data_IF_553859451463
#
_entry.id   IF_553859451463
#
_cell.length_a   1.000
_cell.length_b   1.000
_cell.length_c   1.000
_cell.angle_alpha   90.00
_cell.angle_beta   90.00
_cell.angle_gamma   90.00
#
_symmetry.space_group_name_H-M   'P 1'
#
loop_
_entity.id
_entity.type
_entity.pdbx_description
1 polymer ?
#
# COMPACT_ATOMS: atom_id res chain seq x y z
N UNK A 1 -24.38 -3.88 -28.52
CA UNK A 1 -25.80 -3.67 -27.58
C UNK A 1 -25.24 -5.60 -27.39
N UNK A 2 -24.76 -5.71 -25.70
CA UNK A 2 -24.78 -6.78 -25.20
C UNK A 2 -25.74 -7.64 -25.16
N UNK A 3 -26.19 -9.28 -25.32
CA UNK A 3 -27.05 -9.98 -25.29
C UNK A 3 -27.83 -10.04 -23.73
N UNK A 4 -29.11 -9.90 -23.73
CA UNK A 4 -29.67 -10.21 -22.45
C UNK A 4 -28.90 -11.02 -20.87
N UNK A 5 -28.62 -12.48 -21.93
CA UNK A 5 -28.04 -13.43 -20.91
C UNK A 5 -26.65 -13.11 -20.63
N UNK A 6 -25.79 -12.36 -20.85
CA UNK A 6 -24.37 -12.07 -20.87
C UNK A 6 -24.42 -10.68 -19.85
N UNK A 7 -25.62 -10.00 -19.64
CA UNK A 7 -25.92 -8.66 -19.19
C UNK A 7 -26.26 -8.97 -17.64
N UNK A 8 -27.09 -10.06 -17.44
CA UNK A 8 -27.41 -10.60 -16.57
C UNK A 8 -26.43 -11.53 -15.92
N UNK A 9 -25.60 -12.35 -16.81
CA UNK A 9 -24.46 -12.76 -15.82
C UNK A 9 -23.28 -12.20 -15.61
N UNK A 10 -22.98 -10.71 -16.07
CA UNK A 10 -22.58 -9.94 -15.38
C UNK A 10 -23.10 -8.92 -13.83
N UNK A 11 -24.19 -8.90 -13.95
CA UNK A 11 -25.08 -8.41 -13.75
C UNK A 11 -24.92 -9.03 -11.94
N UNK A 12 -25.17 -10.49 -12.16
CA UNK A 12 -24.99 -11.37 -10.35
C UNK A 12 -23.28 -11.46 -10.61
N UNK A 13 -22.74 -11.63 -11.32
CA UNK A 13 -21.43 -11.74 -11.08
C UNK A 13 -20.59 -10.57 -10.35
N UNK A 14 -21.03 -9.12 -10.69
CA UNK A 14 -20.26 -7.79 -10.26
C UNK A 14 -21.70 -7.89 -8.91
N UNK A 15 -22.68 -8.25 -8.71
CA UNK A 15 -23.33 -8.62 -7.08
C UNK A 15 -23.07 -9.63 -6.06
N UNK A 16 -22.34 -10.53 -6.69
CA UNK A 16 -21.91 -11.65 -5.73
C UNK A 16 -20.46 -11.08 -5.19
N UNK A 17 -19.96 -10.43 -6.75
CA UNK A 17 -18.32 -9.76 -5.80
C UNK A 17 -18.58 -8.35 -4.73
N UNK A 18 -19.82 -7.61 -5.11
CA UNK A 18 -20.15 -6.40 -4.36
C UNK A 18 -20.64 -6.64 -3.11
N UNK A 19 -21.31 -7.80 -2.92
CA UNK A 19 -21.96 -8.44 -1.85
C UNK A 19 -20.90 -8.92 -0.70
N UNK A 20 -19.68 -9.45 -1.61
CA UNK A 20 -18.53 -10.44 -0.68
C UNK A 20 -17.72 -9.18 -0.38
N UNK A 21 -17.92 -7.97 -0.94
CA UNK A 21 -16.40 -6.92 -0.18
C UNK A 21 -16.98 -6.91 1.13
N UNK A 22 -15.67 -6.45 1.99
CA UNK A 22 -15.66 -6.22 3.29
C UNK A 22 -16.53 -5.06 4.01
N UNK A 23 -17.74 -5.00 4.23
CA UNK A 23 -18.14 -3.71 4.40
C UNK A 23 -18.40 -3.08 5.44
N UNK A 24 -18.05 -4.12 6.48
CA UNK A 24 -18.08 -3.88 7.62
C UNK A 24 -16.26 -3.55 8.13
N UNK A 25 -15.92 -2.89 8.90
CA UNK A 25 -15.05 -2.76 9.62
C UNK A 25 -14.56 -4.00 10.52
N UNK A 26 -12.90 -4.11 9.82
CA UNK A 26 -12.35 -5.29 10.55
C UNK A 26 -12.03 -4.89 11.50
N UNK A 27 -11.58 -6.01 12.82
CA UNK A 27 -10.90 -5.41 13.82
C UNK A 27 -10.00 -6.10 13.83
N UNK A 28 -7.84 -5.74 13.87
CA UNK A 28 -7.25 -6.64 14.00
C UNK A 28 -6.73 -6.88 15.86
N UNK A 29 -7.06 -7.97 16.61
CA UNK A 29 -6.17 -7.48 17.63
C UNK A 29 -4.91 -8.27 17.74
N UNK A 30 -4.17 -9.06 16.96
CA UNK A 30 -2.46 -9.60 17.04
C UNK A 30 -2.04 -8.77 15.56
N UNK A 31 -1.12 -8.04 15.63
CA UNK A 31 -0.46 -7.18 14.56
C UNK A 31 0.83 -8.05 13.94
N UNK A 32 0.98 -8.59 12.99
CA UNK A 32 2.09 -9.26 12.43
C UNK A 32 3.57 -8.11 12.71
N UNK A 33 3.17 -7.17 12.20
CA UNK A 33 4.04 -6.21 12.41
C UNK A 33 4.88 -5.60 13.93
N UNK A 34 4.14 -5.84 15.16
CA UNK A 34 4.31 -5.75 16.10
C UNK A 34 5.24 -6.48 16.58
N UNK A 35 5.50 -7.79 15.67
CA UNK A 35 6.57 -9.00 16.62
C UNK A 35 7.88 -9.17 15.67
N UNK A 36 8.90 -8.31 15.66
CA UNK A 36 9.96 -8.82 14.80
C UNK A 36 10.22 -10.54 14.36
N UNK A 37 9.85 -11.12 14.84
CA UNK A 37 10.02 -12.44 14.46
C UNK A 37 9.13 -12.95 13.19
N UNK A 38 7.94 -12.20 12.92
CA UNK A 38 7.24 -11.96 11.48
C UNK A 38 7.70 -11.32 10.25
N UNK A 39 9.38 -11.22 10.46
CA UNK A 39 10.19 -10.13 8.97
C UNK A 39 10.86 -11.02 8.73
N UNK A 40 10.73 -10.69 7.43
CA UNK A 40 11.54 -11.96 6.37
C UNK A 40 12.85 -11.63 6.20
N UNK A 41 13.31 -9.88 6.35
CA UNK A 41 14.32 -9.66 6.06
C UNK A 41 14.52 -8.26 6.83
N UNK A 42 15.41 -7.91 7.37
CA UNK A 42 14.91 -5.73 7.64
C UNK A 42 16.11 -5.50 6.35
N UNK A 43 15.81 -4.69 5.58
CA UNK A 43 16.81 -4.04 4.73
C UNK A 43 17.17 -2.24 5.43
N UNK A 44 16.18 -2.09 6.02
CA UNK A 44 16.54 -0.88 6.67
C UNK A 44 16.04 -0.64 8.37
N UNK A 45 17.00 -0.47 8.88
CA UNK A 45 16.03 0.42 10.38
C UNK A 45 16.66 1.23 11.26
N UNK A 46 16.21 2.41 11.40
CA UNK A 46 16.73 3.83 12.52
C UNK A 46 15.84 3.55 13.76
N UNK A 47 16.19 4.67 14.84
CA UNK A 47 15.24 5.13 15.95
C UNK A 47 13.78 4.78 15.70
N UNK A 48 12.80 5.14 14.33
CA UNK A 48 12.00 5.86 14.28
C UNK A 48 10.79 4.81 12.91
N UNK A 49 11.70 4.36 12.12
CA UNK A 49 11.54 3.85 11.17
C UNK A 49 12.08 2.52 10.87
N UNK A 50 10.98 1.44 10.33
CA UNK A 50 11.84 0.02 9.98
C UNK A 50 11.55 -0.32 8.20
N UNK A 51 12.32 -0.77 7.59
CA UNK A 51 12.09 -1.02 6.34
C UNK A 51 12.30 -2.77 6.01
N UNK A 52 11.42 -3.72 5.38
CA UNK A 52 11.54 -5.12 5.83
C UNK A 52 10.81 -5.54 4.27
N UNK A 53 11.60 -6.99 3.92
CA UNK A 53 11.32 -7.48 2.59
C UNK A 53 9.69 -7.83 2.96
N UNK A 54 8.75 -7.88 1.77
CA UNK A 54 7.71 -8.64 1.63
C UNK A 54 7.88 -9.71 1.57
N UNK A 55 6.99 -10.88 1.99
CA UNK A 55 7.39 -12.33 2.03
C UNK A 55 6.58 -12.34 0.73
N UNK A 56 6.06 -12.04 0.07
CA UNK A 56 5.13 -12.23 -1.24
C UNK A 56 5.50 -10.95 -2.30
N UNK A 57 6.84 -11.27 -2.85
CA UNK A 57 7.08 -9.79 -3.46
C UNK A 57 5.89 -9.81 -5.00
N UNK A 58 6.33 -8.13 -5.27
CA UNK A 58 5.44 -8.39 -6.50
C UNK A 58 6.12 -7.25 -7.71
N UNK A 59 7.78 -7.52 -7.49
CA UNK A 59 8.45 -6.81 -8.40
C UNK A 59 9.92 -7.07 -7.90
N UNK A 60 10.91 -6.69 -8.50
CA UNK A 60 12.35 -7.04 -8.45
C UNK A 60 12.72 -6.76 -6.79
N UNK A 61 12.33 -5.29 -6.09
CA UNK A 61 12.35 -5.77 -4.98
C UNK A 61 10.91 -5.09 -4.53
N UNK A 62 10.27 -5.70 -3.11
CA UNK A 62 9.36 -5.02 -2.61
C UNK A 62 9.17 -5.11 -1.17
N UNK A 63 9.57 -3.46 -0.79
CA UNK A 63 9.75 -3.59 0.52
C UNK A 63 8.28 -2.42 1.50
N UNK A 64 8.52 -3.42 2.85
CA UNK A 64 7.51 -2.60 3.53
C UNK A 64 8.08 -1.65 4.28
N UNK A 65 7.56 -0.09 4.39
CA UNK A 65 8.71 0.94 4.76
C UNK A 65 7.39 1.27 6.28
N UNK A 66 7.73 1.04 7.59
CA UNK A 66 6.59 0.99 8.33
C UNK A 66 7.01 2.15 9.60
N UNK A 67 6.33 2.73 10.55
CA UNK A 67 6.53 3.31 11.71
C UNK A 67 6.90 1.74 12.79
N UNK A 68 7.99 1.75 13.92
CA UNK A 68 8.14 1.12 14.60
C UNK A 68 7.05 0.71 15.51
N UNK A 69 6.52 1.57 15.81
CA UNK A 69 5.20 2.15 16.86
C UNK A 69 4.32 1.78 16.06
N UNK A 70 3.09 0.69 16.44
CA UNK A 70 1.69 1.21 16.02
C UNK A 70 0.98 1.97 16.63
N UNK A 71 1.38 3.03 15.95
CA UNK A 71 0.41 4.30 16.23
C UNK A 71 -0.43 4.58 15.24
N UNK A 72 -0.96 3.73 14.53
CA UNK A 72 -1.70 4.37 12.93
C UNK A 72 -2.32 2.93 12.51
N UNK A 73 -3.83 2.90 12.11
CA UNK A 73 -3.96 1.21 12.18
C UNK A 73 -3.46 1.16 10.18
N UNK A 74 -3.97 2.16 9.42
CA UNK A 74 -3.89 2.80 8.08
C UNK A 74 -4.12 4.31 7.75
N UNK A 75 -4.03 5.11 6.45
CA UNK A 75 -4.05 6.13 6.24
C UNK A 75 -4.91 6.71 6.47
N UNK A 76 -6.39 6.32 6.49
CA UNK A 76 -7.05 6.90 6.82
C UNK A 76 -7.18 8.17 8.56
N UNK A 77 -6.69 7.68 9.22
CA UNK A 77 -6.14 7.96 10.46
C UNK A 77 -5.18 9.30 10.31
N UNK A 78 -4.51 9.71 9.37
CA UNK A 78 -3.63 10.59 9.11
C UNK A 78 -4.29 11.60 8.93
N UNK A 79 -3.27 12.63 9.82
CA UNK A 79 -3.62 14.28 10.15
C UNK A 79 -2.42 14.95 9.80
N UNK A 80 -2.32 16.65 9.77
CA UNK A 80 -0.83 17.30 9.62
C UNK A 80 0.33 16.43 10.54
N UNK A 81 -0.40 16.35 12.12
CA UNK A 81 0.96 16.24 12.97
C UNK A 81 1.42 15.14 12.65
N UNK A 82 1.02 13.63 11.88
CA UNK A 82 1.75 13.08 11.44
C UNK A 82 2.68 13.19 9.91
N UNK A 83 3.13 14.23 9.68
CA UNK A 83 3.81 14.76 8.29
C UNK A 83 4.93 14.14 8.81
N UNK A 84 5.91 14.32 9.73
CA UNK A 84 7.28 14.06 10.26
C UNK A 84 7.25 13.02 9.68
N UNK A 85 6.46 11.80 10.43
CA UNK A 85 6.70 10.49 9.88
C UNK A 85 6.10 9.78 8.38
N UNK A 86 5.79 10.28 7.98
CA UNK A 86 5.78 10.42 6.39
C UNK A 86 6.33 10.70 5.23
N UNK A 87 6.87 12.04 6.02
CA UNK A 87 8.51 12.62 5.54
C UNK A 87 9.48 11.51 5.59
N UNK A 88 9.74 10.90 7.02
CA UNK A 88 10.53 9.88 7.25
C UNK A 88 10.28 8.31 6.53
N UNK A 89 9.30 7.80 6.57
CA UNK A 89 9.30 7.15 5.63
C UNK A 89 9.48 7.28 3.82
N UNK A 90 9.49 8.39 3.17
CA UNK A 90 9.45 8.46 2.11
C UNK A 90 10.93 9.14 1.71
N UNK A 91 12.09 9.36 2.67
CA UNK A 91 13.13 9.80 3.12
C UNK A 91 13.61 8.25 2.57
N UNK A 92 13.64 6.96 3.77
CA UNK A 92 13.68 5.95 3.69
C UNK A 92 13.45 5.08 2.39
N UNK A 93 12.22 5.12 1.67
CA UNK A 93 12.29 4.87 0.14
C UNK A 93 13.28 5.32 -0.49
N UNK A 94 13.41 6.89 -0.77
CA UNK A 94 14.39 7.23 -1.45
C UNK A 94 15.87 6.97 -1.49
N UNK A 95 16.03 6.57 0.18
CA UNK A 95 17.57 6.20 0.19
C UNK A 95 17.85 4.59 -0.41
N UNK A 96 16.86 3.31 -0.11
CA UNK A 96 16.75 2.33 -0.68
C UNK A 96 16.46 2.28 -1.97
N UNK A 97 15.84 3.39 -2.73
CA UNK A 97 15.72 3.46 -4.36
C UNK A 97 17.44 3.76 -4.59
N UNK A 98 17.95 4.56 -4.32
CA UNK A 98 19.73 5.54 -4.20
C UNK A 98 20.33 4.39 -3.93
N UNK A 99 20.49 3.39 -3.20
CA UNK A 99 21.07 1.71 -2.91
C UNK A 99 20.93 1.22 -4.16
N UNK A 100 19.83 0.57 -4.31
CA UNK A 100 19.91 0.12 -6.12
C UNK A 100 20.55 0.12 -7.10
N UNK A 101 20.35 1.81 -7.22
CA UNK A 101 20.99 2.82 -8.61
C UNK A 101 22.59 2.74 -8.26
N UNK A 102 23.40 3.05 -6.70
CA UNK A 102 24.79 2.67 -6.90
C UNK A 102 24.76 1.12 -7.13
N UNK A 103 24.34 0.03 -6.91
CA UNK A 103 24.27 -1.14 -6.61
C UNK A 103 24.87 -1.76 -7.96
N UNK A 104 24.15 -1.08 -8.96
CA UNK A 104 24.07 -1.63 -10.40
C UNK A 104 25.03 -1.31 -11.58
N UNK A 105 25.53 -2.62 -12.09
CA UNK A 105 26.47 -2.18 -13.15
C UNK A 105 26.88 -1.11 -14.27
N UNK A 106 24.95 -0.69 -14.45
CA UNK A 106 25.03 -0.23 -15.72
C UNK A 106 24.28 1.18 -14.91
N UNK A 107 24.79 2.26 -14.76
CA UNK A 107 23.63 3.74 -14.09
C UNK A 107 22.42 3.75 -15.16
N UNK A 108 22.65 3.53 -15.97
CA UNK A 108 21.32 3.80 -17.22
C UNK A 108 20.04 3.01 -16.85
N UNK A 109 20.03 1.35 -16.33
CA UNK A 109 19.35 0.46 -15.90
C UNK A 109 19.02 1.22 -14.55
N UNK A 110 19.45 1.44 -13.61
CA UNK A 110 18.84 1.85 -12.23
C UNK A 110 18.52 3.18 -12.25
N UNK A 111 18.18 4.65 -13.62
CA UNK A 111 17.49 5.38 -13.66
C UNK A 111 15.72 5.43 -14.52
N UNK A 112 16.04 4.05 -15.29
CA UNK A 112 14.71 3.51 -16.03
C UNK A 112 13.92 2.74 -15.00
N UNK A 113 14.39 2.37 -13.48
CA UNK A 113 13.44 1.68 -12.91
C UNK A 113 12.28 2.29 -12.44
N UNK A 114 11.41 1.58 -13.14
CA UNK A 114 9.70 1.59 -12.80
C UNK A 114 9.61 1.18 -10.84
N UNK A 115 9.01 2.31 -10.50
CA UNK A 115 8.50 2.26 -9.25
C UNK A 115 6.98 2.31 -9.11
N UNK A 116 6.61 1.27 -8.27
CA UNK A 116 5.23 1.74 -8.08
C UNK A 116 4.85 1.69 -6.37
N UNK A 117 4.99 2.82 -5.88
CA UNK A 117 4.46 3.17 -4.44
C UNK A 117 3.22 3.51 -3.71
N UNK A 118 2.92 2.97 -2.46
CA UNK A 118 1.84 3.75 -1.82
C UNK A 118 1.42 2.93 -0.81
N UNK A 119 0.31 3.23 -0.74
CA UNK A 119 -0.81 2.67 0.17
C UNK A 119 -2.15 1.61 0.09
N UNK A 120 -2.50 0.18 1.12
CA UNK A 120 -3.92 0.23 0.87
C UNK A 120 -4.78 1.75 1.26
N UNK A 121 -6.16 1.56 0.47
CA UNK A 121 -6.99 2.27 1.52
C UNK A 121 -7.83 1.42 2.63
N UNK A 122 -7.95 2.39 3.77
CA UNK A 122 -8.95 1.78 5.01
C UNK A 122 -10.42 2.26 4.40
N UNK A 123 -11.21 1.91 5.35
CA UNK A 123 -12.86 2.16 5.73
C UNK A 123 -12.91 3.43 5.68
N UNK A 124 -12.94 4.06 4.47
CA UNK A 124 -13.44 6.05 4.37
C UNK A 124 -15.24 6.05 4.48
N UNK A 125 -15.88 7.20 4.30
CA UNK A 125 -17.22 7.51 4.31
C UNK A 125 -17.08 7.47 2.99
N UNK A 126 -18.03 6.85 2.44
CA UNK A 126 -18.11 7.52 0.81
C UNK A 126 -19.49 8.62 0.83
N UNK A 127 -20.90 8.07 0.98
CA UNK A 127 -21.68 9.11 1.52
C UNK A 127 -23.06 8.69 2.44
N UNK A 128 -23.31 9.59 3.18
CA UNK A 128 -24.24 9.75 4.08
C UNK A 128 -24.14 8.66 5.19
N UNK A 129 -24.15 7.37 5.53
CA UNK A 129 -24.12 6.15 6.45
C UNK A 129 -23.16 5.14 5.07
N UNK A 130 -22.74 5.25 3.91
CA UNK A 130 -22.26 4.36 3.33
C UNK A 130 -21.09 4.78 3.35
N UNK A 131 -19.99 3.15 3.42
CA UNK A 131 -18.43 3.20 3.78
C UNK A 131 -18.12 2.56 2.30
N UNK A 132 -16.88 2.67 2.15
CA UNK A 132 -16.19 2.07 1.31
C UNK A 132 -15.50 0.97 2.16
N UNK A 133 -15.30 -0.46 1.36
CA UNK A 133 -14.95 -1.53 2.25
C UNK A 133 -13.80 -1.52 2.60
N UNK A 134 -13.24 -2.41 3.67
CA UNK A 134 -12.31 -2.44 4.45
C UNK A 134 -11.23 -3.50 4.12
N UNK A 135 -10.40 -3.02 3.18
CA UNK A 135 -9.52 -3.98 2.34
C UNK A 135 -8.33 -3.81 2.73
N UNK A 136 -7.57 -3.09 3.96
CA UNK A 136 -6.46 -3.11 4.48
C UNK A 136 -6.34 -4.11 4.80
N UNK A 137 -5.33 -5.53 5.19
CA UNK A 137 -4.98 -6.85 5.08
C UNK A 137 -4.30 -6.77 6.36
N UNK A 138 -3.59 -5.57 6.88
CA UNK A 138 -2.77 -5.50 7.92
C UNK A 138 -2.69 -3.67 8.49
N UNK A 139 -3.28 -3.78 9.87
CA UNK A 139 -3.72 -2.65 10.77
C UNK A 139 -2.55 -2.16 11.33
N UNK A 140 -1.39 -1.90 10.56
CA UNK A 140 -0.57 -1.59 11.04
C UNK A 140 0.01 -0.47 9.74
N UNK A 141 0.30 0.94 9.64
CA UNK A 141 0.35 2.01 8.74
C UNK A 141 2.13 1.49 7.91
N UNK A 142 1.93 1.27 6.65
CA UNK A 142 2.83 0.90 5.82
C UNK A 142 2.85 1.04 4.51
N UNK A 143 3.82 1.64 4.16
CA UNK A 143 4.00 1.95 2.45
C UNK A 143 4.71 1.01 1.10
N UNK A 144 4.26 0.65 0.90
CA UNK A 144 4.29 -0.28 -0.15
C UNK A 144 5.40 0.25 -1.06
N UNK A 145 6.42 -0.52 -1.25
CA UNK A 145 7.66 0.26 -2.21
C UNK A 145 7.76 -1.13 -3.49
N UNK A 146 7.60 -1.31 -4.00
CA UNK A 146 7.63 -1.92 -5.45
C UNK A 146 8.40 -1.45 -6.97
N UNK A 147 9.69 -2.30 -7.01
CA UNK A 147 10.75 -1.72 -7.90
C UNK A 147 10.40 -2.39 -8.74
N UNK A 148 10.22 -2.60 -10.05
CA UNK A 148 10.05 -3.27 -11.09
C UNK A 148 8.66 -4.15 -10.86
N UNK A 149 7.89 -3.46 -11.24
CA UNK A 149 6.77 -4.09 -10.83
C UNK A 149 6.15 -4.79 -11.73
N UNK A 150 5.78 -6.38 -11.47
CA UNK A 150 5.29 -7.26 -12.48
C UNK A 150 3.66 -6.95 -12.51
N UNK A 151 3.76 -6.59 -13.73
CA UNK A 151 2.34 -5.97 -13.95
C UNK A 151 0.91 -7.04 -13.81
N UNK A 152 1.01 -8.28 -14.05
CA UNK A 152 -0.45 -8.71 -13.54
C UNK A 152 -0.31 -8.78 -12.01
N UNK A 153 0.56 -9.13 -11.63
CA UNK A 153 0.52 -9.15 -10.08
C UNK A 153 0.31 -7.67 -9.46
N UNK A 154 0.88 -6.87 -9.72
CA UNK A 154 0.59 -5.09 -9.39
C UNK A 154 -1.14 -4.86 -10.00
N UNK A 155 -1.46 -5.42 -11.30
CA UNK A 155 -2.79 -4.81 -11.66
C UNK A 155 -3.98 -5.48 -10.86
N UNK A 156 -3.75 -6.37 -10.19
CA UNK A 156 -5.37 -7.23 -9.15
C UNK A 156 -4.45 -6.67 -7.54
N UNK A 157 -3.26 -6.84 -7.09
CA UNK A 157 -3.10 -6.37 -5.69
C UNK A 157 -2.95 -5.37 -5.55
N UNK A 158 -2.38 -4.38 -6.49
CA UNK A 158 -1.64 -3.29 -5.96
C UNK A 158 -2.73 -2.14 -7.18
N UNK A 159 -3.58 -2.33 -7.54
CA UNK A 159 -4.33 -1.42 -9.06
C UNK A 159 -4.34 0.26 -8.42
N UNK A 160 -3.27 0.44 -8.82
CA UNK A 160 -3.17 2.28 -8.68
C UNK A 160 -4.06 2.89 -9.90
N UNK A 161 -4.51 2.19 -11.21
CA UNK A 161 -5.69 2.58 -11.77
C UNK A 161 -6.84 2.53 -11.12
N UNK A 162 -7.28 2.02 -9.47
CA UNK A 162 -8.39 2.03 -9.16
C UNK A 162 -8.22 2.90 -7.47
N UNK A 163 -8.52 3.82 -7.16
CA UNK A 163 -8.82 4.85 -6.26
C UNK A 163 -9.67 4.16 -5.44
N UNK A 164 -10.07 2.98 -5.18
CA UNK A 164 -10.74 2.37 -4.52
C UNK A 164 -9.92 1.99 -3.26
N UNK A 165 -8.76 1.21 -4.18
CA UNK A 165 -8.08 0.15 -3.29
C UNK A 165 -6.88 1.35 -2.98
N UNK A 166 -6.23 1.93 -3.94
CA UNK A 166 -4.90 2.01 -3.63
C UNK A 166 -4.42 3.53 -3.57
N UNK A 167 -3.92 4.19 -2.89
CA UNK A 167 -3.70 5.11 -2.86
C UNK A 167 -1.83 5.78 -2.91
N UNK A 168 -1.33 6.35 -4.30
CA UNK A 168 0.30 6.73 -4.60
C UNK A 168 0.71 7.39 -3.35
N UNK A 169 1.90 7.31 -2.64
CA UNK A 169 2.46 7.76 -1.64
C UNK A 169 2.44 9.45 -1.72
N UNK A 170 2.98 9.90 -2.87
CA UNK A 170 2.89 11.31 -3.11
C UNK A 170 1.97 11.61 -3.20
N UNK A 171 0.44 11.28 -3.08
CA UNK A 171 -0.81 11.81 -3.06
C UNK A 171 -1.00 12.05 -1.34
N UNK A 172 -0.99 10.99 -0.86
CA UNK A 172 -1.12 10.88 0.32
C UNK A 172 -0.03 11.46 1.21
N UNK A 173 1.00 12.00 1.12
CA UNK A 173 1.59 13.13 1.77
C UNK A 173 1.45 14.82 1.65
N UNK A 174 1.22 14.51 0.38
CA UNK A 174 0.37 16.17 -0.22
C UNK A 174 -1.02 16.37 0.33
N UNK A 175 -1.68 15.55 0.43
CA UNK A 175 -2.63 15.73 0.99
C UNK A 175 -1.96 16.25 2.63
N UNK A 176 -1.99 15.30 3.59
CA UNK A 176 -1.29 15.77 4.38
C UNK A 176 -0.72 16.69 5.17
N UNK A 177 0.30 17.50 4.02
CA UNK A 177 0.89 18.45 4.23
C UNK A 177 -0.45 20.01 3.83
N UNK A 178 -1.20 19.78 3.23
CA UNK A 178 -2.30 20.87 2.50
C UNK A 178 -3.67 20.50 3.89
N UNK A 179 -3.79 19.71 4.64
CA UNK A 179 -5.11 19.66 5.28
C UNK A 179 -4.29 20.27 7.06
#
# INVERSE_FOLDING_TARGET
MMPFPVMLSWLRKTYTYLANLQWTERVQHDCVFCDRANFASIVYEDQEIIAVDNIYPAGQHHWLILPKQHILRDIEGLKRQHLSLLQAMDRVKKQLLGQITLGASHPAAAAAAVVHAGYHQGRRRLVGGVYWPDIVSIHHLHLHVIVQPYPWLCFFKYPGWLPLMWKADATVLQEVQTS
#
